data_IF_292523900680
#
_entry.id   IF_292523900680
#
_cell.length_a   1.000
_cell.length_b   1.000
_cell.length_c   1.000
_cell.angle_alpha   90.00
_cell.angle_beta   90.00
_cell.angle_gamma   90.00
#
_symmetry.space_group_name_H-M   'P 1'
#
loop_
_entity.id
_entity.type
_entity.pdbx_description
1 polymer ?
#
# COMPACT_ATOMS: atom_id res chain seq x y z
N UNK A 1 35.19 10.29 16.31
CA UNK A 1 34.46 9.74 15.17
C UNK A 1 33.42 8.62 15.05
N UNK A 2 31.75 9.12 15.34
CA UNK A 2 30.80 7.60 15.32
C UNK A 2 30.79 7.57 13.91
N UNK A 3 30.95 5.93 13.62
CA UNK A 3 30.42 5.79 12.60
C UNK A 3 29.22 4.99 12.48
N UNK A 4 28.44 5.54 11.98
CA UNK A 4 26.81 5.29 12.39
C UNK A 4 26.70 3.93 11.14
N UNK A 5 26.58 2.58 11.63
CA UNK A 5 26.16 1.44 10.81
C UNK A 5 24.97 1.71 9.82
N UNK A 6 24.54 2.26 9.05
CA UNK A 6 23.61 2.27 8.11
C UNK A 6 22.68 0.78 8.48
N UNK A 7 22.08 0.28 9.69
CA UNK A 7 21.36 -0.71 9.67
C UNK A 7 20.20 -0.68 8.39
N UNK A 8 20.52 -1.13 6.96
CA UNK A 8 20.14 -1.81 6.11
C UNK A 8 19.06 -3.20 5.94
N UNK A 9 19.26 -3.54 7.57
CA UNK A 9 18.98 -5.06 7.52
C UNK A 9 17.49 -5.20 8.23
N UNK A 10 17.07 -4.66 8.77
CA UNK A 10 15.68 -4.70 9.51
C UNK A 10 14.34 -4.93 8.52
N UNK A 11 14.15 -4.18 7.43
CA UNK A 11 13.11 -4.16 6.70
C UNK A 11 13.21 -5.07 5.45
N UNK A 12 14.13 -5.51 4.92
CA UNK A 12 14.92 -6.49 4.16
C UNK A 12 14.58 -7.65 4.89
N UNK A 13 15.12 -7.77 5.64
CA UNK A 13 15.02 -9.06 6.73
C UNK A 13 13.71 -9.27 7.29
N UNK A 14 12.95 -8.56 7.56
CA UNK A 14 11.58 -8.96 7.93
C UNK A 14 11.16 -9.27 6.94
N UNK A 15 10.61 -8.71 5.64
CA UNK A 15 10.37 -9.26 4.59
C UNK A 15 10.71 -9.87 3.95
N UNK A 16 12.34 -10.89 4.12
CA UNK A 16 12.41 -11.93 4.10
C UNK A 16 11.88 -13.38 4.72
N UNK A 17 11.91 -12.91 6.03
CA UNK A 17 11.46 -13.49 7.06
C UNK A 17 9.52 -13.79 7.15
N UNK A 18 8.76 -12.97 6.57
CA UNK A 18 7.28 -12.80 6.50
C UNK A 18 7.32 -13.88 4.70
N UNK A 19 8.17 -13.28 3.96
CA UNK A 19 8.15 -14.17 2.91
C UNK A 19 8.70 -16.22 2.96
N UNK A 20 9.45 -16.10 4.04
CA UNK A 20 9.81 -17.72 4.69
C UNK A 20 8.41 -18.26 4.90
N UNK A 21 7.90 -17.35 5.78
CA UNK A 21 6.66 -18.11 6.74
C UNK A 21 5.15 -18.31 5.47
N UNK A 22 5.57 -17.24 4.29
CA UNK A 22 4.39 -17.19 3.29
C UNK A 22 4.78 -18.53 2.41
N UNK A 23 5.77 -18.78 1.96
CA UNK A 23 6.00 -19.25 0.86
C UNK A 23 5.79 -20.63 0.51
N UNK A 24 5.46 -21.88 1.61
CA UNK A 24 4.99 -22.76 1.50
C UNK A 24 6.09 -23.85 0.26
N UNK A 25 5.67 -24.09 -0.68
CA UNK A 25 6.08 -25.36 -1.80
C UNK A 25 6.49 -24.39 -2.88
N UNK A 26 5.69 -22.49 -2.72
CA UNK A 26 6.02 -21.48 -4.05
C UNK A 26 7.70 -21.52 -4.09
N UNK A 27 8.12 -21.35 -5.47
CA UNK A 27 9.83 -21.21 -6.31
C UNK A 27 9.97 -19.50 -5.85
N UNK A 28 11.10 -19.66 -5.48
CA UNK A 28 11.78 -18.16 -5.09
C UNK A 28 11.91 -17.17 -5.95
N UNK A 29 11.52 -17.36 -7.60
CA UNK A 29 11.21 -15.88 -8.63
C UNK A 29 10.08 -15.85 -8.37
N UNK A 30 8.93 -16.52 -8.15
CA UNK A 30 7.63 -16.15 -8.79
C UNK A 30 6.98 -14.94 -7.26
N UNK A 31 7.96 -15.43 -6.47
CA UNK A 31 7.64 -14.25 -4.74
C UNK A 31 7.32 -12.92 -5.35
N UNK A 32 8.82 -12.79 -6.10
CA UNK A 32 9.00 -10.86 -6.33
C UNK A 32 8.08 -10.67 -6.83
N UNK A 33 6.91 -11.23 -7.79
CA UNK A 33 6.13 -10.58 -8.50
C UNK A 33 5.25 -10.48 -7.72
N UNK A 34 4.80 -11.11 -6.28
CA UNK A 34 3.81 -10.90 -5.59
C UNK A 34 4.43 -9.84 -4.28
N UNK A 35 5.37 -9.74 -3.95
CA UNK A 35 5.74 -8.66 -2.93
C UNK A 35 5.65 -7.36 -3.24
N UNK A 36 6.07 -7.39 -4.25
CA UNK A 36 6.32 -6.09 -4.63
C UNK A 36 5.06 -5.14 -5.74
N UNK A 37 4.57 -5.61 -5.94
CA UNK A 37 2.47 -4.92 -6.31
C UNK A 37 2.14 -5.22 -4.67
N UNK A 38 2.39 -5.67 -3.89
CA UNK A 38 1.85 -5.82 -2.01
C UNK A 38 2.30 -4.55 -1.47
N UNK A 39 3.71 -4.25 -1.65
CA UNK A 39 4.47 -2.97 -0.90
C UNK A 39 4.17 -2.27 -1.82
N UNK A 40 4.32 -1.72 -2.71
CA UNK A 40 3.63 -1.15 -3.77
C UNK A 40 2.84 0.03 -3.84
N UNK A 41 1.20 -1.05 -3.17
CA UNK A 41 -0.12 -0.54 -2.90
C UNK A 41 -0.21 -0.14 -1.42
N UNK A 42 0.80 -0.96 -0.86
CA UNK A 42 0.71 -0.46 1.04
C UNK A 42 1.07 1.02 0.54
N UNK A 43 1.93 1.34 -0.13
CA UNK A 43 3.13 2.25 -0.13
C UNK A 43 2.09 3.85 -0.51
N UNK A 44 1.59 3.44 -1.63
CA UNK A 44 0.42 4.62 -2.20
C UNK A 44 -1.12 4.49 -1.39
N UNK A 45 -1.18 3.64 -0.80
CA UNK A 45 -2.41 3.69 0.22
C UNK A 45 -2.33 4.37 1.58
N UNK A 46 -0.85 4.22 1.70
CA UNK A 46 -0.06 5.19 3.10
C UNK A 46 0.12 6.73 2.80
N UNK A 47 0.47 7.17 1.47
CA UNK A 47 0.49 8.52 0.98
C UNK A 47 -0.88 9.24 1.15
N UNK A 48 -1.77 8.48 0.40
CA UNK A 48 -2.94 8.30 -0.09
C UNK A 48 -3.45 9.43 1.33
N UNK A 49 -3.69 8.36 2.50
CA UNK A 49 -4.13 8.76 3.75
C UNK A 49 -3.79 10.14 4.22
N UNK A 50 -2.21 9.76 4.45
CA UNK A 50 -1.76 11.32 4.33
C UNK A 50 -2.22 12.56 3.92
N UNK A 51 -2.27 12.21 3.23
CA UNK A 51 -3.14 13.60 1.86
C UNK A 51 -5.01 13.51 2.48
N UNK A 52 -5.36 12.61 2.84
CA UNK A 52 -6.76 12.88 3.27
C UNK A 52 -6.55 12.98 4.68
N UNK A 53 -5.75 12.45 5.80
CA UNK A 53 -5.98 13.26 6.78
C UNK A 53 -5.12 14.40 7.07
N UNK A 54 -4.37 15.41 6.26
CA UNK A 54 -4.40 16.72 6.19
C UNK A 54 -5.49 17.19 5.57
N UNK A 55 -6.09 16.92 4.71
CA UNK A 55 -7.67 17.72 4.26
C UNK A 55 -8.24 17.34 5.40
N UNK A 56 -8.73 16.63 6.02
CA UNK A 56 -9.26 16.25 7.26
C UNK A 56 -8.97 17.05 8.38
N UNK A 57 -7.52 17.68 8.77
CA UNK A 57 -7.05 19.05 9.42
C UNK A 57 -7.92 20.41 9.24
N UNK A 58 -8.08 20.43 7.76
CA UNK A 58 -8.06 21.64 7.41
C UNK A 58 -9.50 21.53 6.82
N UNK A 59 -10.46 20.80 6.72
CA UNK A 59 -12.14 20.60 6.85
C UNK A 59 -12.67 20.23 7.98
N UNK A 60 -11.94 19.65 8.80
CA UNK A 60 -12.56 19.34 10.03
C UNK A 60 -13.18 17.85 10.32
N UNK A 61 -12.92 17.19 9.23
CA UNK A 61 -13.60 15.84 9.49
C UNK A 61 -13.01 14.95 8.09
N UNK A 62 -12.74 13.81 8.40
CA UNK A 62 -12.25 12.60 7.30
C UNK A 62 -13.26 12.19 6.33
N UNK A 63 -14.59 12.02 6.80
CA UNK A 63 -15.38 11.58 6.17
C UNK A 63 -16.23 12.53 5.17
N UNK A 64 -15.89 14.21 5.39
CA UNK A 64 -15.81 15.31 4.76
C UNK A 64 -14.57 15.71 3.74
N UNK A 65 -13.61 14.93 3.69
CA UNK A 65 -12.27 15.03 3.22
C UNK A 65 -12.12 14.12 1.52
N UNK A 66 -12.53 12.53 2.52
CA UNK A 66 -12.44 11.94 1.68
C UNK A 66 -14.07 12.14 0.69
N UNK A 67 -15.29 12.74 0.74
CA UNK A 67 -16.02 12.75 -0.31
C UNK A 67 -15.39 14.06 -1.08
N UNK A 68 -14.42 14.51 -0.60
CA UNK A 68 -14.23 16.20 -1.45
C UNK A 68 -13.15 15.43 -2.62
N UNK A 69 -12.66 14.67 -2.04
CA UNK A 69 -11.40 13.90 -2.65
C UNK A 69 -12.12 12.98 -3.66
N UNK A 70 -13.37 12.29 -3.36
CA UNK A 70 -14.41 11.81 -4.26
C UNK A 70 -14.95 12.36 -5.65
N UNK A 71 -15.06 13.58 -5.09
CA UNK A 71 -16.10 14.46 -6.44
C UNK A 71 -14.92 15.38 -6.48
N UNK A 72 -13.36 15.71 -6.54
CA UNK A 72 -12.53 16.56 -6.83
C UNK A 72 -10.95 15.79 -6.48
N UNK A 73 -10.82 15.04 -7.73
CA UNK A 73 -9.57 14.39 -7.75
C UNK A 73 -8.60 14.94 -7.45
N UNK A 74 -8.21 16.07 -7.97
CA UNK A 74 -7.21 17.07 -7.99
C UNK A 74 -6.86 17.46 -6.61
N UNK A 75 -7.50 17.38 -5.37
CA UNK A 75 -7.15 17.93 -4.28
C UNK A 75 -6.10 16.93 -3.73
N UNK A 76 -5.62 15.99 -3.89
CA UNK A 76 -4.50 14.97 -3.73
C UNK A 76 -3.68 14.35 -4.78
N UNK A 77 -2.16 13.79 -5.08
CA UNK A 77 -1.54 13.68 -6.27
C UNK A 77 -1.91 12.84 -6.55
N UNK A 78 -2.53 11.51 -6.25
CA UNK A 78 -3.03 10.67 -6.79
C UNK A 78 -4.49 10.04 -6.01
N UNK A 79 -5.31 10.08 -6.39
CA UNK A 79 -6.90 9.27 -5.95
C UNK A 79 -6.73 7.75 -6.12
N UNK A 80 -7.03 7.19 -4.79
CA UNK A 80 -7.30 5.76 -4.46
C UNK A 80 -8.38 5.41 -4.25
N UNK A 81 -9.16 4.77 -5.62
CA UNK A 81 -10.76 4.20 -5.23
C UNK A 81 -10.66 3.21 -4.41
N UNK A 82 -12.04 3.29 -3.61
CA UNK A 82 -11.99 2.57 -1.97
C UNK A 82 -11.55 1.22 -2.46
N UNK A 83 -12.43 0.40 -3.74
CA UNK A 83 -12.22 -0.63 -3.74
C UNK A 83 -10.42 -1.13 -3.75
N UNK A 84 -9.92 -0.42 -4.00
CA UNK A 84 -8.23 -0.26 -4.06
C UNK A 84 -7.17 0.23 -3.28
N UNK A 85 -7.56 0.70 -2.31
CA UNK A 85 -7.37 1.55 -0.94
C UNK A 85 -7.21 -0.13 0.04
N UNK A 86 -5.80 0.08 0.81
CA UNK A 86 -5.05 -1.09 1.34
C UNK A 86 -5.42 -1.96 2.59
N UNK A 87 -6.93 -1.12 2.98
CA UNK A 87 -7.88 -1.99 4.09
C UNK A 87 -8.62 -2.93 3.36
N UNK A 88 -8.85 -2.54 1.83
CA UNK A 88 -9.60 -3.22 1.17
C UNK A 88 -9.09 -5.18 0.85
N UNK A 89 -7.61 -4.45 0.30
CA UNK A 89 -7.06 -5.75 -0.07
C UNK A 89 -6.50 -6.63 0.74
N UNK A 90 -5.70 -6.02 1.91
CA UNK A 90 -5.35 -6.78 3.35
C UNK A 90 -6.42 -7.69 3.24
N UNK A 91 -7.86 -7.75 3.72
CA UNK A 91 -8.93 -8.66 4.04
C UNK A 91 -8.98 -9.43 3.00
N UNK A 92 -8.06 -9.69 2.08
CA UNK A 92 -8.36 -10.87 0.91
C UNK A 92 -7.53 -11.93 0.72
N UNK A 93 -8.14 -13.14 1.11
CA UNK A 93 -7.58 -14.19 1.63
C UNK A 93 -7.31 -15.08 0.15
N UNK A 94 -8.40 -14.43 -0.57
CA UNK A 94 -8.46 -15.52 -1.93
C UNK A 94 -8.29 -14.36 -2.76
N UNK A 95 -7.75 -15.08 -4.24
CA UNK A 95 -7.87 -14.37 -5.25
C UNK A 95 -6.95 -12.99 -5.08
N UNK A 96 -6.23 -13.02 -4.45
CA UNK A 96 -4.93 -11.52 -4.31
C UNK A 96 -4.28 -11.20 -5.66
N UNK A 97 -3.86 -12.02 -6.45
CA UNK A 97 -3.07 -11.96 -7.40
C UNK A 97 -4.26 -10.51 -8.42
N UNK A 98 -5.37 -11.62 -8.32
CA UNK A 98 -6.35 -10.54 -9.42
C UNK A 98 -6.85 -9.47 -8.82
N UNK A 99 -6.91 -9.43 -7.60
CA UNK A 99 -7.35 -8.10 -6.31
C UNK A 99 -6.00 -7.33 -6.78
N UNK A 100 -5.02 -7.86 -6.53
CA UNK A 100 -3.77 -6.85 -6.85
C UNK A 100 -3.28 -5.76 -8.53
N UNK A 101 -3.75 -7.00 -9.18
CA UNK A 101 -4.13 -7.16 -10.55
C UNK A 101 -4.85 -5.67 -11.05
N UNK A 102 -6.11 -6.11 -10.39
CA UNK A 102 -7.05 -4.87 -10.80
C UNK A 102 -6.64 -3.45 -9.75
N UNK A 103 -6.49 -3.70 -8.73
CA UNK A 103 -5.69 -2.62 -8.06
C UNK A 103 -4.91 -1.73 -8.35
N UNK A 104 -3.89 -2.47 -9.71
CA UNK A 104 -2.98 -1.95 -10.04
C UNK A 104 -3.35 -0.87 -11.47
N UNK A 105 -4.39 -1.77 -12.12
CA UNK A 105 -5.44 -0.85 -13.39
C UNK A 105 -6.02 -0.03 -12.58
N UNK A 106 -6.46 0.67 -11.53
CA UNK A 106 -7.23 1.31 -11.09
C UNK A 106 -6.50 2.25 -10.45
N UNK A 107 -5.01 2.45 -10.22
CA UNK A 107 -4.33 3.17 -10.20
C UNK A 107 -3.44 4.07 -11.47
N UNK A 108 -2.93 3.01 -12.44
CA UNK A 108 -2.75 3.26 -13.61
C UNK A 108 -2.96 4.26 -14.99
#
# INVERSE_FOLDING_TARGET
>A
MVKIKKENSTLEGWLWEASCKIRGEMDAPKYKDYILPIIFIKRLSDVFDDELDKLAEEYGDRAIADQLVNDDHSLVRFYIPEAARWAEIAIKNTGLGEALTDAVRFIA
#
